data_IF_701357048384
#
_entry.id   IF_701357048384
#
_cell.length_a   1.000
_cell.length_b   1.000
_cell.length_c   1.000
_cell.angle_alpha   90.00
_cell.angle_beta   90.00
_cell.angle_gamma   90.00
#
_symmetry.space_group_name_H-M   'P 1'
#
loop_
_entity.id
_entity.type
_entity.pdbx_description
1 polymer ?
#
# COMPACT_ATOMS: atom_id res chain seq x y z
N UNK A 1 -5.10 -31.18 65.56
CA UNK A 1 -4.83 -29.66 64.73
C UNK A 1 -5.68 -29.20 63.69
N UNK A 2 -6.52 -28.65 63.13
CA UNK A 2 -7.49 -28.86 61.62
C UNK A 2 -6.56 -27.86 60.92
N UNK A 3 -6.22 -28.65 59.58
CA UNK A 3 -5.94 -27.31 58.38
C UNK A 3 -6.89 -26.55 58.33
N UNK A 4 -7.09 -25.47 58.06
CA UNK A 4 -8.42 -24.40 57.63
C UNK A 4 -8.81 -24.74 56.07
N UNK A 5 -9.51 -24.74 55.54
CA UNK A 5 -10.14 -25.14 54.53
C UNK A 5 -10.28 -23.19 53.95
N UNK A 6 -9.88 -22.70 53.55
CA UNK A 6 -9.49 -21.21 52.67
C UNK A 6 -11.12 -21.34 51.99
N UNK A 7 -11.89 -20.74 52.05
CA UNK A 7 -13.25 -20.40 50.87
C UNK A 7 -12.92 -19.59 49.92
N UNK A 8 -13.26 -21.01 48.74
CA UNK A 8 -12.91 -20.41 46.58
C UNK A 8 -13.95 -19.02 46.62
N UNK A 9 -12.86 -17.90 47.02
CA UNK A 9 -13.39 -16.47 46.47
C UNK A 9 -14.54 -16.73 45.26
N UNK A 10 -15.79 -16.39 44.84
CA UNK A 10 -16.43 -16.51 43.64
C UNK A 10 -15.40 -15.74 42.92
N UNK A 11 -14.90 -16.41 41.26
CA UNK A 11 -14.38 -15.96 40.51
C UNK A 11 -15.31 -15.03 39.68
N UNK A 12 -14.44 -13.37 39.49
CA UNK A 12 -15.41 -12.51 39.25
C UNK A 12 -15.24 -12.97 37.38
N UNK A 13 -16.06 -13.40 36.87
CA UNK A 13 -16.17 -13.51 35.32
C UNK A 13 -16.34 -12.20 34.97
N UNK A 14 -15.71 -12.11 34.17
CA UNK A 14 -15.86 -10.47 32.92
C UNK A 14 -15.68 -10.66 31.50
N UNK A 15 -16.55 -9.76 31.03
CA UNK A 15 -16.90 -10.15 29.40
C UNK A 15 -15.72 -10.23 28.78
N UNK A 16 -15.59 -11.05 27.75
CA UNK A 16 -15.08 -11.05 27.11
C UNK A 16 -15.06 -9.97 25.69
N UNK A 17 -13.55 -9.21 25.42
CA UNK A 17 -14.31 -7.68 24.95
C UNK A 17 -14.36 -8.16 23.03
N UNK A 18 -13.75 -9.40 22.79
CA UNK A 18 -15.12 -9.46 21.55
C UNK A 18 -15.89 -9.93 20.85
N UNK A 19 -16.43 -10.87 21.87
CA UNK A 19 -18.23 -11.44 21.84
C UNK A 19 -18.91 -11.74 23.16
N UNK A 20 -18.24 -11.03 23.97
CA UNK A 20 -19.16 -10.27 25.16
C UNK A 20 -19.21 -11.40 25.76
N UNK A 21 -18.92 -12.97 25.78
CA UNK A 21 -19.47 -14.42 26.43
C UNK A 21 -18.57 -13.95 27.24
N UNK A 22 -18.95 -14.32 28.85
CA UNK A 22 -18.64 -14.82 30.39
C UNK A 22 -16.89 -15.07 30.24
N UNK A 23 -15.76 -14.71 30.59
CA UNK A 23 -14.39 -15.44 30.64
C UNK A 23 -13.89 -14.77 31.91
N UNK A 24 -13.04 -15.83 32.86
CA UNK A 24 -11.65 -15.11 33.35
C UNK A 24 -10.31 -15.26 32.84
N UNK A 25 -10.39 -15.15 31.49
CA UNK A 25 -9.32 -15.41 30.43
C UNK A 25 -8.50 -14.40 30.11
N UNK A 26 -7.78 -13.70 30.41
CA UNK A 26 -6.62 -12.81 29.97
C UNK A 26 -5.58 -13.82 28.89
N UNK A 27 -6.00 -13.59 27.38
CA UNK A 27 -4.96 -14.29 26.49
C UNK A 27 -4.45 -12.59 25.43
N UNK A 28 -3.35 -12.89 24.88
CA UNK A 28 -3.00 -11.73 23.34
C UNK A 28 -3.23 -10.10 24.47
N UNK A 29 -2.98 -10.01 25.16
CA UNK A 29 -2.90 -8.41 25.96
C UNK A 29 -4.41 -7.87 26.63
N UNK A 30 -5.37 -8.73 26.07
CA UNK A 30 -6.93 -8.41 26.76
C UNK A 30 -7.77 -9.54 27.57
N UNK A 31 -8.50 -9.18 27.87
CA UNK A 31 -9.40 -10.13 28.47
C UNK A 31 -10.24 -10.43 27.01
N UNK A 32 -10.43 -12.20 26.48
CA UNK A 32 -10.83 -12.59 25.88
C UNK A 32 -11.28 -14.10 26.27
N UNK A 33 -12.36 -14.73 25.90
CA UNK A 33 -12.56 -16.24 25.78
C UNK A 33 -12.02 -17.03 25.02
N UNK A 34 -11.73 -18.10 25.51
CA UNK A 34 -10.90 -19.47 24.77
C UNK A 34 -10.93 -19.54 23.34
N UNK A 35 -12.18 -19.28 23.01
CA UNK A 35 -12.76 -19.63 21.18
C UNK A 35 -12.08 -18.14 20.79
N UNK A 36 -12.35 -16.94 21.00
CA UNK A 36 -11.86 -15.61 20.55
C UNK A 36 -10.16 -15.66 20.25
N UNK A 37 -9.28 -16.21 21.25
CA UNK A 37 -8.42 -16.60 21.20
C UNK A 37 -7.38 -17.41 20.45
N UNK A 38 -8.36 -18.72 20.42
CA UNK A 38 -7.70 -19.83 19.21
C UNK A 38 -8.44 -19.16 18.31
N UNK A 39 -9.68 -18.38 17.43
CA UNK A 39 -9.80 -17.68 16.84
C UNK A 39 -8.84 -16.78 16.25
N UNK A 40 -8.42 -15.87 17.45
CA UNK A 40 -7.04 -14.86 16.70
C UNK A 40 -5.58 -15.62 16.30
N UNK A 41 -5.82 -16.90 16.97
CA UNK A 41 -4.22 -17.37 16.83
C UNK A 41 -4.65 -18.15 15.43
N UNK A 42 -5.20 -18.81 15.08
CA UNK A 42 -5.45 -19.31 13.75
C UNK A 42 -5.48 -18.38 12.30
N UNK A 43 -5.71 -17.03 12.90
CA UNK A 43 -6.10 -16.17 11.89
C UNK A 43 -4.63 -15.69 11.48
N UNK A 44 -3.54 -15.85 12.53
CA UNK A 44 -2.50 -15.44 12.43
C UNK A 44 -1.49 -16.18 12.09
N UNK A 45 -2.03 -17.64 11.95
CA UNK A 45 -1.53 -18.73 11.10
C UNK A 45 -1.72 -19.24 10.11
N UNK A 46 -3.05 -18.86 9.24
CA UNK A 46 -3.55 -19.00 8.51
C UNK A 46 -4.28 -18.00 7.47
N UNK A 47 -3.90 -16.73 7.18
CA UNK A 47 -4.33 -15.61 7.02
C UNK A 47 -5.65 -15.35 6.16
N UNK A 48 -5.41 -16.55 5.04
CA UNK A 48 -6.16 -16.90 3.79
C UNK A 48 -8.04 -16.98 4.53
N UNK A 49 -7.94 -17.47 5.70
CA UNK A 49 -9.22 -17.51 6.79
C UNK A 49 -10.09 -16.12 6.80
N UNK A 50 -9.43 -15.16 6.09
CA UNK A 50 -10.06 -13.96 6.52
C UNK A 50 -10.62 -13.06 4.84
N UNK A 51 -10.97 -13.89 4.52
CA UNK A 51 -10.94 -13.37 2.92
C UNK A 51 -12.51 -12.84 2.89
N UNK A 52 -12.96 -11.27 2.51
CA UNK A 52 -13.90 -10.87 3.06
C UNK A 52 -14.36 -11.27 1.40
N UNK A 53 -15.44 -11.58 1.55
CA UNK A 53 -17.18 -12.57 0.94
C UNK A 53 -17.70 -11.05 0.32
N UNK A 54 -17.06 -9.91 0.38
CA UNK A 54 -17.55 -8.77 -0.15
C UNK A 54 -16.27 -7.80 -0.96
N UNK A 55 -16.56 -7.42 -1.99
CA UNK A 55 -15.37 -6.22 -2.56
C UNK A 55 -15.07 -4.98 -1.71
N UNK A 56 -15.94 -4.79 -0.97
CA UNK A 56 -16.08 -3.41 0.12
C UNK A 56 -15.69 -3.71 1.53
N UNK A 57 -14.74 -4.46 2.12
CA UNK A 57 -15.23 -4.93 3.14
C UNK A 57 -17.12 -4.90 3.59
N UNK A 58 -16.35 -5.45 5.44
CA UNK A 58 -17.88 -6.52 5.74
C UNK A 58 -18.99 -5.26 6.25
N UNK A 59 -18.73 -4.11 5.67
CA UNK A 59 -19.69 -2.52 5.86
C UNK A 59 -20.37 -2.76 6.71
N UNK A 60 -20.13 -2.61 7.60
CA UNK A 60 -20.63 -2.99 9.62
C UNK A 60 -21.97 -4.33 9.54
N UNK A 61 -21.46 -5.51 8.52
CA UNK A 61 -22.74 -6.64 8.67
C UNK A 61 -23.50 -6.77 9.77
N UNK A 62 -23.24 -6.44 10.90
CA UNK A 62 -24.03 -6.25 12.95
C UNK A 62 -24.04 -7.93 12.82
N UNK A 63 -22.86 -9.04 12.31
CA UNK A 63 -23.46 -10.28 12.30
C UNK A 63 -22.38 -11.64 13.12
N UNK A 64 -22.81 -11.87 14.21
CA UNK A 64 -21.74 -12.26 15.20
C UNK A 64 -20.91 -13.51 14.67
N UNK A 65 -21.30 -13.47 13.10
CA UNK A 65 -20.63 -14.92 12.78
C UNK A 65 -19.58 -14.28 11.95
N UNK A 66 -19.47 -13.55 11.73
CA UNK A 66 -18.24 -12.58 10.23
C UNK A 66 -16.94 -13.11 10.77
N UNK A 67 -16.40 -13.85 9.91
CA UNK A 67 -14.85 -14.08 10.35
C UNK A 67 -13.99 -13.11 10.44
N UNK A 68 -14.20 -11.85 9.12
CA UNK A 68 -13.49 -10.83 9.50
C UNK A 68 -13.82 -9.91 9.86
N UNK A 69 -14.86 -9.34 10.50
CA UNK A 69 -15.63 -8.83 11.21
C UNK A 69 -15.21 -9.38 12.88
N UNK A 70 -14.95 -10.33 12.99
CA UNK A 70 -14.88 -10.92 14.81
C UNK A 70 -13.29 -11.06 14.45
N UNK A 71 -12.41 -10.99 13.56
CA UNK A 71 -10.65 -10.03 13.66
C UNK A 71 -10.62 -8.89 13.55
N UNK A 72 -11.25 -8.26 12.85
CA UNK A 72 -11.35 -6.61 12.97
C UNK A 72 -11.76 -6.62 14.65
N UNK A 73 -12.74 -6.88 15.31
CA UNK A 73 -12.89 -7.13 16.45
C UNK A 73 -11.46 -7.26 17.70
N UNK A 74 -10.53 -8.44 17.64
CA UNK A 74 -9.74 -8.91 17.80
C UNK A 74 -8.31 -8.10 17.97
N UNK A 75 -8.22 -7.00 16.80
CA UNK A 75 -7.38 -6.42 16.61
C UNK A 75 -7.85 -4.42 17.07
N UNK A 76 -8.93 -4.25 17.52
CA UNK A 76 -9.29 -3.20 17.94
C UNK A 76 -9.63 -3.13 19.12
N UNK A 77 -9.33 -4.11 19.50
CA UNK A 77 -9.49 -4.58 21.27
C UNK A 77 -7.64 -4.59 21.50
N UNK A 78 -6.91 -4.36 20.25
CA UNK A 78 -5.56 -4.36 21.11
C UNK A 78 -4.84 -6.12 21.36
N UNK A 79 -5.48 -6.96 20.53
CA UNK A 79 -4.97 -8.17 20.63
C UNK A 79 -3.28 -8.73 20.33
N UNK A 80 -2.77 -8.46 20.85
CA UNK A 80 -1.09 -8.79 20.21
C UNK A 80 -0.96 -10.33 20.14
N UNK A 81 -0.33 -10.12 19.04
CA UNK A 81 0.28 -11.61 18.70
C UNK A 81 0.67 -12.80 19.78
N UNK A 82 1.15 -14.01 19.44
CA UNK A 82 1.66 -14.93 20.68
C UNK A 82 3.28 -14.74 20.76
N UNK A 83 3.54 -14.53 21.60
CA UNK A 83 5.12 -14.24 21.96
C UNK A 83 6.10 -15.92 21.30
N UNK A 84 5.44 -16.63 21.46
CA UNK A 84 6.12 -18.20 20.11
C UNK A 84 5.68 -17.79 18.90
N UNK A 85 4.97 -16.70 18.65
CA UNK A 85 5.56 -15.94 17.51
C UNK A 85 7.37 -15.95 17.21
N UNK A 86 8.03 -15.89 18.25
CA UNK A 86 9.54 -15.98 17.90
C UNK A 86 9.48 -17.44 17.16
N UNK A 87 10.32 -17.41 16.08
CA UNK A 87 10.87 -18.74 15.32
C UNK A 87 11.20 -19.85 16.44
N UNK A 88 10.20 -20.39 17.35
CA UNK A 88 10.85 -22.09 17.65
C UNK A 88 10.90 -22.77 16.60
N UNK A 89 11.57 -23.17 15.99
CA UNK A 89 11.70 -24.04 14.58
C UNK A 89 10.77 -23.49 13.51
N UNK A 90 11.26 -23.05 11.82
CA UNK A 90 10.18 -22.59 11.25
C UNK A 90 9.07 -23.74 11.41
N UNK A 91 8.15 -23.35 11.41
CA UNK A 91 6.93 -23.67 11.00
C UNK A 91 7.17 -23.53 8.85
N UNK A 92 6.85 -24.49 8.57
CA UNK A 92 7.22 -24.49 6.94
C UNK A 92 6.24 -23.35 6.94
N UNK A 93 6.72 -22.33 6.02
CA UNK A 93 6.41 -21.23 5.68
C UNK A 93 4.81 -21.15 4.91
N UNK A 94 4.04 -20.81 5.25
CA UNK A 94 2.66 -20.77 5.19
C UNK A 94 3.09 -20.42 3.32
N UNK A 95 3.00 -20.92 2.24
CA UNK A 95 3.53 -20.69 1.17
C UNK A 95 2.87 -19.77 0.78
N UNK A 96 3.09 -18.22 0.65
CA UNK A 96 2.41 -17.66 -0.37
C UNK A 96 2.26 -17.70 -1.39
N UNK A 97 0.90 -17.44 -2.33
CA UNK A 97 0.25 -18.18 -3.02
C UNK A 97 0.55 -17.49 -4.02
N UNK A 98 1.71 -17.05 -5.02
CA UNK A 98 2.78 -16.20 -5.07
C UNK A 98 1.18 -16.00 -6.74
N UNK A 99 1.02 -16.93 -7.28
CA UNK A 99 0.05 -16.87 -8.65
C UNK A 99 -1.25 -16.06 -8.14
N UNK A 100 -2.00 -16.18 -6.95
CA UNK A 100 -2.85 -15.58 -6.72
C UNK A 100 -3.05 -14.08 -6.16
N UNK A 101 -2.15 -13.79 -5.74
CA UNK A 101 -1.35 -12.47 -5.30
C UNK A 101 -0.90 -11.84 -6.68
N UNK A 102 -0.04 -12.09 -7.68
CA UNK A 102 0.09 -11.09 -8.45
C UNK A 102 -1.23 -11.72 -9.77
N UNK A 103 -1.46 -12.15 -9.63
CA UNK A 103 -3.24 -12.21 -10.56
C UNK A 103 -4.44 -11.08 -9.80
N UNK A 104 -4.20 -10.62 -8.44
CA UNK A 104 -4.84 -9.49 -7.87
C UNK A 104 -4.14 -8.53 -8.25
N UNK A 105 -2.88 -8.60 -8.05
CA UNK A 105 -1.84 -6.85 -8.56
C UNK A 105 -2.25 -6.99 -9.65
N UNK A 106 -2.05 -7.38 -10.68
CA UNK A 106 -1.85 -7.52 -11.98
C UNK A 106 -3.49 -6.82 -12.43
N UNK A 107 -4.88 -7.10 -11.58
CA UNK A 107 -5.95 -6.81 -12.00
C UNK A 107 -5.99 -5.38 -11.71
N UNK A 108 -5.54 -5.32 -10.46
CA UNK A 108 -6.11 -3.52 -10.07
C UNK A 108 -5.06 -2.57 -10.61
N UNK A 109 -3.62 -3.28 -11.52
CA UNK A 109 -2.67 -2.12 -12.15
C UNK A 109 -3.65 -2.13 -13.34
N UNK A 110 -4.10 -2.90 -14.09
CA UNK A 110 -4.56 -3.20 -15.20
C UNK A 110 -5.96 -2.35 -15.19
N UNK A 111 -6.63 -2.45 -14.35
CA UNK A 111 -7.56 -1.58 -13.61
C UNK A 111 -7.04 0.21 -13.66
N UNK A 112 -6.44 0.25 -13.26
CA UNK A 112 -5.54 2.11 -13.07
C UNK A 112 -5.20 1.98 -14.54
N UNK A 113 -4.09 1.58 -14.98
CA UNK A 113 -3.80 2.11 -16.29
C UNK A 113 -4.98 2.53 -17.20
N UNK A 114 -5.73 1.67 -17.47
CA UNK A 114 -6.80 1.93 -18.05
C UNK A 114 -7.78 2.88 -17.92
N UNK A 115 -7.87 3.12 -16.50
CA UNK A 115 -8.73 4.29 -15.92
C UNK A 115 -7.52 5.82 -16.39
N UNK A 116 -6.02 5.76 -16.42
CA UNK A 116 -5.24 6.68 -16.21
C UNK A 116 -5.73 6.47 -17.97
N UNK A 117 -5.62 6.19 -18.97
CA UNK A 117 -5.33 6.36 -20.59
C UNK A 117 -6.54 7.31 -20.64
N UNK A 118 -8.05 6.53 -20.14
CA UNK A 118 -9.16 7.12 -20.96
C UNK A 118 -10.22 7.64 -19.55
N UNK A 119 -10.04 7.85 -18.75
CA UNK A 119 -10.33 8.40 -17.60
C UNK A 119 -10.33 9.41 -17.18
N UNK A 120 -11.56 10.35 -16.51
CA UNK A 120 -11.15 11.83 -16.43
C UNK A 120 -11.81 12.25 -15.22
N UNK A 121 -11.18 13.07 -14.19
CA UNK A 121 -12.10 13.28 -12.93
C UNK A 121 -12.48 14.95 -12.68
N UNK A 122 -13.92 15.36 -12.76
CA UNK A 122 -14.24 16.44 -13.17
C UNK A 122 -14.38 17.32 -11.94
N UNK A 123 -14.52 16.62 -10.91
CA UNK A 123 -14.55 17.29 -9.48
C UNK A 123 -13.40 17.92 -9.09
N UNK A 124 -13.48 19.06 -8.46
CA UNK A 124 -12.26 20.02 -8.15
C UNK A 124 -11.63 19.85 -6.75
N UNK A 125 -11.57 18.51 -6.47
CA UNK A 125 -10.65 18.29 -5.01
C UNK A 125 -9.39 18.06 -5.29
N UNK A 126 -8.68 18.13 -4.57
CA UNK A 126 -7.10 18.55 -3.89
C UNK A 126 -6.74 17.02 -3.56
N UNK A 127 -5.29 16.92 -4.06
CA UNK A 127 -4.92 15.59 -3.39
C UNK A 127 -5.46 15.22 -1.76
N UNK A 128 -5.07 15.68 -0.81
CA UNK A 128 -5.66 15.75 0.34
C UNK A 128 -6.81 15.71 0.58
N UNK A 129 -8.02 16.41 -0.50
CA UNK A 129 -9.50 16.06 -0.24
C UNK A 129 -9.88 14.33 -0.56
N UNK A 130 -9.07 13.73 -1.52
CA UNK A 130 -9.16 12.75 -1.98
C UNK A 130 -8.45 11.86 -1.64
N UNK A 131 -7.65 11.79 -0.89
CA UNK A 131 -7.03 10.71 0.44
C UNK A 131 -7.96 10.82 1.40
N UNK A 132 -8.79 11.46 2.00
CA UNK A 132 -9.46 11.86 3.31
C UNK A 132 -11.12 11.08 2.44
N UNK A 133 -10.98 11.40 1.12
CA UNK A 133 -12.56 10.78 0.86
C UNK A 133 -12.61 9.11 0.89
N UNK A 134 -13.57 8.58 1.87
CA UNK A 134 -14.29 7.76 2.05
C UNK A 134 -14.71 6.78 0.70
N UNK A 135 -14.55 5.44 0.49
CA UNK A 135 -14.96 4.84 -0.69
C UNK A 135 -14.20 4.86 -1.88
N UNK A 136 -14.94 4.54 -2.85
CA UNK A 136 -14.08 4.68 -4.77
C UNK A 136 -14.37 6.01 -5.37
N UNK A 137 -13.42 6.32 -5.93
CA UNK A 137 -12.85 7.50 -6.83
C UNK A 137 -13.75 7.37 -7.97
N UNK A 138 -14.85 8.37 -8.06
CA UNK A 138 -15.64 8.07 -9.53
C UNK A 138 -15.19 8.56 -10.76
N UNK A 139 -14.78 7.80 -11.62
CA UNK A 139 -13.88 8.02 -13.04
C UNK A 139 -14.92 8.17 -13.98
N UNK A 140 -15.00 9.66 -14.64
CA UNK A 140 -15.70 9.36 -16.09
C UNK A 140 -14.87 9.00 -17.28
N UNK A 141 -15.40 8.91 -18.31
CA UNK A 141 -15.00 8.75 -19.65
C UNK A 141 -14.16 9.79 -20.27
N UNK A 142 -13.37 10.27 -20.11
CA UNK A 142 -12.55 11.62 -21.01
C UNK A 142 -13.26 12.19 -22.23
N UNK A 143 -13.42 13.41 -21.92
CA UNK A 143 -14.20 13.73 -23.29
C UNK A 143 -13.21 13.52 -24.67
N UNK A 144 -13.32 13.77 -25.69
CA UNK A 144 -12.51 13.84 -26.87
C UNK A 144 -11.19 15.32 -26.54
N UNK A 145 -12.63 16.34 -26.75
CA UNK A 145 -11.94 17.53 -26.94
C UNK A 145 -11.13 17.98 -25.42
N UNK A 146 -11.03 17.29 -24.44
CA UNK A 146 -9.86 17.36 -23.09
C UNK A 146 -8.49 17.02 -23.61
N UNK A 147 -7.93 17.75 -23.62
CA UNK A 147 -6.32 17.35 -23.94
C UNK A 147 -5.60 17.70 -22.71
N UNK A 148 -4.77 16.65 -22.11
CA UNK A 148 -4.15 16.63 -21.13
C UNK A 148 -2.77 17.37 -21.12
N UNK A 149 -2.04 18.31 -20.15
CA UNK A 149 -1.08 18.88 -20.29
C UNK A 149 -0.38 18.02 -18.73
N UNK A 150 0.70 18.77 -18.99
CA UNK A 150 1.98 18.45 -17.56
C UNK A 150 0.90 18.06 -16.48
N UNK A 151 0.20 18.79 -16.12
CA UNK A 151 -0.20 19.10 -14.71
C UNK A 151 -1.62 18.10 -14.43
N UNK A 152 -2.66 18.18 -15.52
CA UNK A 152 -3.95 16.99 -15.37
C UNK A 152 -2.83 15.49 -15.71
N UNK A 153 -2.07 15.00 -16.25
CA UNK A 153 -1.59 14.18 -16.74
C UNK A 153 -0.53 13.86 -14.92
N UNK A 154 0.18 14.67 -14.34
CA UNK A 154 0.41 14.26 -12.93
C UNK A 154 -0.29 14.47 -11.83
N UNK A 155 -1.95 15.07 -12.15
CA UNK A 155 -3.13 15.17 -11.05
C UNK A 155 -3.88 13.81 -11.40
N UNK A 156 -4.16 13.21 -12.55
CA UNK A 156 -4.78 11.72 -12.91
C UNK A 156 -3.84 10.74 -12.45
N UNK A 157 -2.60 10.64 -12.59
CA UNK A 157 -1.52 9.93 -12.25
C UNK A 157 -1.83 9.72 -10.85
N UNK A 158 -1.54 10.43 -9.79
CA UNK A 158 -2.23 10.90 -8.43
C UNK A 158 -3.30 10.21 -8.01
N UNK A 159 -4.23 10.48 -8.58
CA UNK A 159 -5.59 10.10 -8.25
C UNK A 159 -5.58 8.59 -8.64
N UNK A 160 -5.14 7.67 -9.79
CA UNK A 160 -5.53 6.47 -10.11
C UNK A 160 -4.82 5.42 -9.58
N UNK A 161 -3.82 6.47 -8.67
CA UNK A 161 -2.55 5.78 -7.35
C UNK A 161 -3.09 5.64 -6.97
N UNK A 162 -3.86 6.91 -5.97
CA UNK A 162 -4.95 6.52 -4.90
C UNK A 162 -5.42 6.03 -4.79
N UNK A 163 -6.45 6.01 -5.69
CA UNK A 163 -7.64 4.52 -5.69
C UNK A 163 -7.12 3.41 -6.12
N UNK A 164 -5.95 2.75 -6.49
CA UNK A 164 -5.23 1.65 -6.59
C UNK A 164 -5.05 1.30 -5.24
N UNK A 165 -4.32 2.09 -4.53
CA UNK A 165 -3.99 1.58 -3.06
C UNK A 165 -5.04 1.64 -2.08
N UNK A 166 -6.20 2.16 -2.47
CA UNK A 166 -7.65 2.12 -1.74
C UNK A 166 -8.12 0.49 -1.81
N UNK A 167 -7.74 0.20 -2.71
CA UNK A 167 -8.64 -1.35 -2.92
C UNK A 167 -7.63 -2.13 -2.63
N UNK A 168 -6.48 -2.27 -1.57
CA UNK A 168 -6.05 -3.12 -0.80
C UNK A 168 -6.58 -3.42 0.84
N UNK A 169 -6.38 -4.71 0.68
CA UNK A 169 -7.14 -5.22 1.98
C UNK A 169 -6.73 -4.44 3.39
N UNK A 170 -5.07 -4.05 3.64
CA UNK A 170 -4.35 -3.58 4.45
C UNK A 170 -5.15 -2.21 4.62
N UNK A 171 -5.43 -1.82 3.96
CA UNK A 171 -6.10 -0.05 3.71
C UNK A 171 -7.41 -0.53 4.85
N UNK A 172 -8.69 -1.45 4.39
CA UNK A 172 -9.34 -1.29 5.74
C UNK A 172 -9.19 -1.63 6.74
N UNK A 173 -8.16 -2.07 7.07
CA UNK A 173 -7.36 -2.25 8.43
C UNK A 173 -7.12 -0.88 9.81
N UNK A 174 -7.02 0.56 8.58
CA UNK A 174 -6.38 1.07 8.77
C UNK A 174 -7.24 2.49 9.98
N UNK A 175 -7.05 2.98 10.61
CA UNK A 175 -7.92 3.89 10.85
C UNK A 175 -8.45 5.13 9.55
N UNK A 176 -9.39 5.94 9.80
CA UNK A 176 -8.70 7.07 8.79
C UNK A 176 -7.68 8.01 8.81
N UNK A 177 -7.46 8.36 9.87
CA UNK A 177 -6.66 9.42 10.05
C UNK A 177 -5.29 8.53 9.07
N UNK A 178 -4.60 7.16 9.52
CA UNK A 178 -3.41 6.65 8.94
C UNK A 178 -3.94 6.24 7.56
N UNK A 179 -5.02 5.88 7.16
CA UNK A 179 -5.35 5.88 5.61
C UNK A 179 -4.75 7.11 5.21
N UNK A 180 -5.20 8.10 5.58
CA UNK A 180 -5.17 9.37 5.00
C UNK A 180 -3.52 9.68 4.90
N UNK A 181 -2.90 9.62 6.00
CA UNK A 181 -1.32 9.71 6.00
C UNK A 181 -0.70 9.30 5.52
N UNK A 182 -0.75 7.78 5.15
CA UNK A 182 -0.23 6.89 4.10
C UNK A 182 0.02 7.14 3.07
N UNK A 183 -1.98 7.79 2.94
CA UNK A 183 -2.39 7.78 0.94
C UNK A 183 -1.24 9.29 0.37
N UNK A 184 -1.52 10.11 1.41
CA UNK A 184 -0.60 11.61 1.07
C UNK A 184 0.73 11.54 1.35
N UNK A 185 1.55 10.56 2.08
CA UNK A 185 3.26 10.42 1.75
C UNK A 185 3.54 9.17 1.12
N UNK A 186 2.63 8.00 0.47
CA UNK A 186 3.42 6.76 -0.19
C UNK A 186 3.09 7.28 -1.60
N UNK A 187 2.08 7.76 -2.41
CA UNK A 187 1.56 7.74 -3.49
C UNK A 187 2.51 8.30 -4.49
N UNK A 188 3.55 9.16 -4.21
CA UNK A 188 4.21 9.32 -4.77
C UNK A 188 5.46 8.50 -5.51
N UNK A 189 5.63 7.65 -4.73
CA UNK A 189 7.01 6.33 -5.22
C UNK A 189 6.21 5.52 -6.08
N UNK A 190 5.02 5.42 -5.61
CA UNK A 190 4.41 4.44 -7.01
C UNK A 190 4.06 5.46 -8.42
N UNK A 191 3.62 6.62 -8.31
CA UNK A 191 2.93 7.22 -9.15
C UNK A 191 4.44 7.38 -10.02
N UNK A 192 5.83 7.55 -9.32
CA UNK A 192 6.79 7.88 -10.68
C UNK A 192 7.28 6.83 -10.97
N UNK A 193 7.46 5.65 -10.37
CA UNK A 193 7.92 4.28 -10.43
C UNK A 193 7.10 3.79 -11.60
N UNK A 194 5.53 3.95 -11.62
CA UNK A 194 4.66 3.51 -12.24
C UNK A 194 5.06 4.19 -14.03
N UNK A 195 5.43 5.47 -13.93
CA UNK A 195 5.19 6.55 -14.86
C UNK A 195 6.61 5.72 -16.23
N UNK A 196 7.69 5.39 -15.03
CA UNK A 196 8.63 5.18 -15.72
C UNK A 196 8.51 3.69 -16.32
N UNK A 197 8.40 3.11 -15.60
CA UNK A 197 7.74 1.59 -16.16
C UNK A 197 6.66 1.24 -16.98
N UNK A 198 5.62 2.12 -17.57
CA UNK A 198 4.82 1.91 -18.49
C UNK A 198 5.80 2.79 -19.59
N UNK A 199 6.31 3.55 -19.27
CA UNK A 199 7.23 4.23 -20.79
C UNK A 199 8.14 3.09 -21.12
N UNK A 200 8.29 2.14 -20.26
CA UNK A 200 9.27 1.14 -21.01
C UNK A 200 8.25 -0.11 -21.49
N UNK A 201 7.59 -0.60 -20.95
CA UNK A 201 6.85 -1.87 -21.13
C UNK A 201 5.56 -1.30 -21.98
N UNK A 202 5.07 -0.16 -21.83
CA UNK A 202 3.74 0.01 -22.78
C UNK A 202 4.22 0.59 -23.97
N UNK A 203 5.31 1.81 -24.46
CA UNK A 203 5.59 2.72 -25.09
C UNK A 203 6.89 2.52 -25.58
N UNK A 204 7.97 1.51 -25.05
CA UNK A 204 9.24 1.08 -25.80
C UNK A 204 10.02 1.85 -25.45
N UNK A 205 10.26 3.48 -24.85
CA UNK A 205 10.93 4.47 -24.28
C UNK A 205 11.68 4.10 -23.54
N UNK A 206 12.72 4.58 -23.88
CA UNK A 206 14.20 5.14 -23.05
C UNK A 206 14.21 5.97 -21.78
N UNK A 207 13.25 7.22 -22.48
CA UNK A 207 13.31 7.88 -20.77
C UNK A 207 11.87 8.09 -20.41
N UNK A 208 11.30 8.67 -19.79
CA UNK A 208 10.08 8.73 -18.66
C UNK A 208 8.35 9.71 -19.63
N UNK A 209 7.91 8.97 -19.69
CA UNK A 209 6.40 9.78 -20.52
C UNK A 209 5.14 9.45 -19.70
N UNK A 210 3.68 10.34 -20.54
CA UNK A 210 2.94 10.11 -19.80
C UNK A 210 2.13 9.25 -21.00
N UNK A 211 1.34 8.52 -20.59
CA UNK A 211 0.20 7.22 -21.86
C UNK A 211 0.36 7.82 -23.45
N UNK A 212 0.01 9.56 -23.83
CA UNK A 212 0.02 9.78 -24.80
C UNK A 212 1.28 10.07 -25.50
N UNK A 213 2.47 10.09 -24.51
CA UNK A 213 3.64 10.65 -24.57
C UNK A 213 4.02 12.26 -24.52
N UNK A 214 3.16 13.05 -23.73
CA UNK A 214 3.73 13.80 -23.20
C UNK A 214 4.91 14.11 -22.24
N UNK A 215 5.57 14.96 -22.13
CA UNK A 215 6.32 15.19 -21.27
C UNK A 215 6.14 15.07 -20.06
N UNK A 216 6.73 14.52 -19.04
CA UNK A 216 6.57 14.87 -17.57
C UNK A 216 6.59 15.92 -16.53
N UNK A 217 7.95 16.63 -17.64
CA UNK A 217 8.05 18.09 -17.22
C UNK A 217 7.74 18.97 -18.79
N UNK A 218 7.52 20.41 -18.04
CA UNK A 218 7.91 21.78 -19.06
C UNK A 218 8.90 21.98 -19.26
N UNK A 219 9.33 21.29 -20.64
CA UNK A 219 10.67 21.35 -21.24
C UNK A 219 11.30 23.34 -21.04
N UNK A 220 11.91 23.59 -21.18
CA UNK A 220 13.03 24.70 -21.92
C UNK A 220 12.14 25.93 -21.20
N UNK A 221 11.43 25.57 -20.21
CA UNK A 221 10.68 27.12 -19.44
C UNK A 221 11.56 27.30 -18.14
N UNK A 222 12.56 26.89 -17.31
CA UNK A 222 13.75 26.82 -16.52
C UNK A 222 14.67 27.42 -17.08
N UNK A 223 15.32 28.23 -16.79
CA UNK A 223 16.69 28.70 -17.20
C UNK A 223 17.75 27.89 -16.59
N UNK A 224 18.91 27.16 -17.45
CA UNK A 224 19.53 26.20 -17.30
C UNK A 224 19.17 25.39 -16.28
N UNK A 225 17.86 24.52 -17.11
CA UNK A 225 17.00 23.44 -16.10
C UNK A 225 17.24 22.49 -17.31
N UNK A 226 17.58 22.16 -18.26
CA UNK A 226 17.93 21.12 -19.01
C UNK A 226 18.31 19.75 -18.18
N UNK A 227 19.54 20.00 -17.57
CA UNK A 227 20.76 18.80 -16.97
C UNK A 227 19.56 18.08 -15.93
N UNK A 228 18.48 19.32 -15.08
CA UNK A 228 17.43 18.79 -14.30
C UNK A 228 16.55 17.70 -14.73
N UNK A 229 16.13 18.71 -15.99
CA UNK A 229 15.23 17.64 -16.71
C UNK A 229 15.50 16.67 -17.25
N UNK A 230 16.82 16.70 -17.74
CA UNK A 230 16.97 15.14 -18.52
C UNK A 230 17.49 13.63 -17.30
N UNK A 231 17.46 14.69 -16.21
CA UNK A 231 17.50 13.37 -14.91
C UNK A 231 16.94 12.59 -14.46
N UNK A 232 15.26 14.02 -14.99
CA UNK A 232 14.05 13.49 -14.58
C UNK A 232 13.53 12.77 -15.49
N UNK A 233 13.80 12.64 -16.53
CA UNK A 233 13.19 11.71 -17.38
C UNK A 233 13.91 10.44 -17.84
N UNK A 234 15.51 10.30 -17.38
CA UNK A 234 15.85 9.19 -17.65
C UNK A 234 16.77 8.26 -16.97
N UNK A 235 17.00 9.02 -15.71
CA UNK A 235 17.56 8.61 -14.29
C UNK A 235 17.03 6.76 -13.71
N UNK A 236 15.74 7.07 -13.60
CA UNK A 236 14.94 5.91 -13.38
C UNK A 236 14.31 4.95 -14.29
N UNK A 237 14.37 5.49 -15.46
CA UNK A 237 13.62 4.51 -16.62
C UNK A 237 15.18 3.83 -16.79
N UNK A 238 16.12 4.49 -17.14
CA UNK A 238 17.50 3.74 -17.20
C UNK A 238 18.16 2.96 -15.83
N UNK A 239 17.80 3.28 -15.02
CA UNK A 239 17.53 2.14 -13.66
C UNK A 239 17.18 0.82 -14.18
N UNK A 240 15.52 1.04 -14.47
CA UNK A 240 15.00 0.31 -14.82
C UNK A 240 14.89 -0.81 -15.69
N UNK A 241 15.85 -0.07 -16.68
CA UNK A 241 16.45 -1.01 -18.01
C UNK A 241 17.55 -1.76 -17.89
N UNK A 242 18.37 -0.86 -16.89
CA UNK A 242 19.50 -2.04 -16.47
C UNK A 242 19.23 -3.47 -15.61
N UNK A 243 18.56 -2.93 -14.57
CA UNK A 243 17.93 -3.93 -13.87
C UNK A 243 17.24 -4.93 -14.51
N UNK A 244 16.22 -4.81 -15.64
CA UNK A 244 15.53 -5.49 -16.45
C UNK A 244 13.99 -5.75 -15.72
N UNK A 245 13.51 -4.42 -14.85
CA UNK A 245 12.60 -4.79 -13.98
C UNK A 245 11.44 -5.48 -14.42
N UNK A 246 10.67 -6.74 -14.12
CA UNK A 246 9.49 -7.42 -15.01
C UNK A 246 8.30 -6.48 -14.20
N UNK A 247 7.21 -6.63 -14.77
CA UNK A 247 5.78 -6.42 -14.37
C UNK A 247 5.40 -7.11 -12.65
N UNK A 248 5.89 -7.97 -12.31
CA UNK A 248 5.99 -8.96 -11.10
C UNK A 248 6.33 -8.10 -10.02
N UNK A 249 7.81 -7.75 -10.92
CA UNK A 249 8.56 -7.05 -9.27
C UNK A 249 8.19 -5.81 -9.25
N UNK A 250 7.86 -5.14 -9.94
CA UNK A 250 7.71 -3.91 -10.39
C UNK A 250 6.22 -3.38 -9.25
N UNK A 251 5.52 -4.40 -9.41
CA UNK A 251 4.02 -4.35 -8.27
C UNK A 251 4.73 -4.63 -7.11
N UNK A 252 4.96 -6.06 -6.71
CA UNK A 252 5.76 -6.25 -5.55
C UNK A 252 6.28 -5.47 -5.15
N UNK A 253 7.36 -5.03 -5.99
CA UNK A 253 8.50 -3.99 -5.07
C UNK A 253 7.64 -2.26 -4.72
N UNK A 254 7.14 -1.93 -5.62
CA UNK A 254 6.00 -0.59 -5.17
C UNK A 254 5.43 -0.57 -4.21
N UNK A 255 4.77 -2.05 -3.81
CA UNK A 255 3.86 -2.25 -2.45
C UNK A 255 4.62 -2.27 -1.31
N UNK A 256 5.58 -2.76 -1.53
CA UNK A 256 6.64 -2.84 0.02
C UNK A 256 7.53 -1.36 0.34
N UNK A 257 7.48 -0.68 -0.94
CA UNK A 257 8.07 1.02 -0.46
C UNK A 257 6.39 1.84 -0.24
N UNK A 258 5.45 1.40 -0.72
CA UNK A 258 4.21 2.28 0.38
C UNK A 258 3.79 1.37 0.92
N UNK A 259 3.98 0.52 1.36
CA UNK A 259 3.65 0.07 2.78
C UNK A 259 5.44 0.41 4.05
N UNK A 260 5.48 1.75 4.30
CA UNK A 260 6.56 1.85 5.21
C UNK A 260 6.00 2.65 6.35
N UNK A 261 6.77 1.66 7.27
CA UNK A 261 6.15 1.82 9.36
C UNK A 261 6.73 3.16 9.29
N UNK A 262 7.73 3.64 9.20
CA UNK A 262 8.62 4.98 9.48
C UNK A 262 8.04 6.00 8.80
N UNK A 263 6.75 5.97 8.56
CA UNK A 263 6.10 7.55 8.22
C UNK A 263 5.94 7.67 9.74
N UNK A 264 6.17 8.97 9.82
CA UNK A 264 6.11 9.96 11.39
C UNK A 264 4.37 10.13 12.07
N UNK A 265 3.39 10.18 10.58
CA UNK A 265 2.16 10.47 11.41
C UNK A 265 0.97 9.28 11.26
N UNK A 266 1.47 7.99 11.59
CA UNK A 266 0.80 6.73 12.01
C UNK A 266 0.68 6.50 13.26
N UNK A 267 -0.14 6.26 13.69
CA UNK A 267 -0.62 5.72 14.91
C UNK A 267 0.04 4.25 15.26
N UNK A 268 0.36 3.97 16.49
CA UNK A 268 0.93 2.48 16.61
C UNK A 268 -0.07 1.53 16.38
N UNK A 269 -0.97 1.22 16.14
CA UNK A 269 -1.81 0.14 15.50
C UNK A 269 -1.55 0.46 13.86
N UNK A 270 -1.47 1.39 13.56
CA UNK A 270 -1.50 1.66 12.04
C UNK A 270 0.07 1.10 11.75
N UNK A 271 1.47 1.62 12.36
CA UNK A 271 2.68 1.15 12.26
C UNK A 271 2.50 -0.55 12.26
N UNK A 272 2.17 -0.97 13.02
CA UNK A 272 1.40 -2.66 12.93
C UNK A 272 0.93 -3.12 11.86
N UNK A 273 0.59 -2.73 11.33
CA UNK A 273 -0.62 -2.86 10.16
C UNK A 273 0.11 -2.83 8.72
N UNK A 274 0.77 -1.72 9.24
CA UNK A 274 1.98 -1.39 8.17
C UNK A 274 2.65 -2.57 7.71
N UNK A 275 3.84 -2.40 9.30
CA UNK A 275 5.06 -3.37 8.95
C UNK A 275 4.75 -4.35 8.68
N UNK A 276 3.28 -5.63 9.70
CA UNK A 276 2.76 -6.68 9.03
C UNK A 276 2.73 -6.84 7.38
N UNK A 277 2.22 -5.56 6.42
CA UNK A 277 2.01 -5.68 5.35
C UNK A 277 3.13 -5.45 4.62
N UNK A 278 4.23 -4.73 4.94
CA UNK A 278 5.48 -4.55 4.48
C UNK A 278 6.27 -5.81 4.32
N UNK A 279 5.94 -6.78 5.85
CA UNK A 279 6.89 -8.18 5.93
C UNK A 279 6.21 -9.11 4.91
N UNK A 280 5.10 -9.08 4.60
CA UNK A 280 4.26 -10.41 3.46
C UNK A 280 5.16 -9.66 1.98
N UNK A 281 4.54 -8.48 1.66
CA UNK A 281 5.19 -8.01 0.55
C UNK A 281 6.44 -8.40 0.17
N UNK A 282 7.41 -8.11 1.16
CA UNK A 282 8.55 -8.02 0.82
C UNK A 282 9.01 -9.72 0.96
N UNK A 283 8.25 -10.78 1.62
CA UNK A 283 8.28 -12.38 1.85
C UNK A 283 7.65 -12.47 0.50
N UNK A 284 7.13 -11.90 -0.21
CA UNK A 284 6.23 -12.55 -1.76
C UNK A 284 7.11 -12.05 -2.36
N UNK A 285 8.04 -10.62 -2.81
CA UNK A 285 9.32 -10.69 -3.50
C UNK A 285 10.65 -11.39 -3.43
N UNK A 286 10.80 -11.58 -2.05
CA UNK A 286 11.67 -12.45 -2.15
C UNK A 286 11.39 -13.41 -2.81
N UNK A 287 10.56 -14.56 -2.33
CA UNK A 287 9.97 -16.14 -2.98
C UNK A 287 10.11 -16.06 -4.86
N UNK A 288 9.35 -14.59 -5.25
CA UNK A 288 9.71 -14.45 -6.45
C UNK A 288 11.04 -14.42 -7.02
N UNK A 289 11.66 -14.12 -6.20
CA UNK A 289 13.10 -13.78 -7.06
C UNK A 289 13.93 -15.03 -6.74
N UNK A 290 13.72 -16.27 -5.21
CA UNK A 290 14.18 -17.45 -5.15
C UNK A 290 13.71 -18.30 -6.36
N UNK A 291 12.53 -17.92 -6.79
CA UNK A 291 11.75 -19.22 -8.01
C UNK A 291 12.51 -18.92 -9.15
N UNK A 292 12.55 -17.49 -9.83
CA UNK A 292 12.87 -17.11 -10.82
C UNK A 292 14.42 -16.78 -11.20
N UNK A 293 15.01 -16.73 -10.47
CA UNK A 293 15.94 -16.02 -10.48
C UNK A 293 17.22 -17.57 -9.31
N UNK A 294 17.15 -18.40 -8.63
CA UNK A 294 17.76 -19.49 -7.76
C UNK A 294 18.54 -18.98 -7.00
N UNK A 295 19.75 -19.37 -7.29
CA UNK A 295 21.10 -18.94 -6.09
C UNK A 295 20.92 -17.43 -6.30
N UNK A 296 20.78 -16.60 -7.15
CA UNK A 296 20.77 -14.99 -7.32
C UNK A 296 19.57 -14.62 -6.61
N UNK A 297 18.77 -14.98 -6.41
CA UNK A 297 17.14 -14.71 -5.72
C UNK A 297 17.57 -13.19 -4.46
N UNK A 298 18.84 -13.50 -3.53
CA UNK A 298 18.68 -12.64 -2.54
C UNK A 298 19.49 -11.66 -2.77
N UNK A 299 20.57 -11.78 -4.24
CA UNK A 299 21.27 -10.71 -4.76
C UNK A 299 20.18 -9.79 -5.92
N UNK A 300 19.26 -10.35 -6.16
CA UNK A 300 18.17 -10.18 -6.71
C UNK A 300 17.30 -8.97 -6.46
N UNK A 301 16.63 -9.82 -4.98
CA UNK A 301 16.49 -9.24 -4.14
C UNK A 301 16.68 -7.78 -3.29
N UNK A 302 18.15 -7.64 -3.27
CA UNK A 302 18.61 -6.21 -2.76
C UNK A 302 18.94 -5.27 -3.97
N UNK A 303 19.03 -6.10 -5.07
CA UNK A 303 19.42 -4.90 -6.63
C UNK A 303 18.17 -3.98 -6.48
N UNK A 304 16.80 -4.83 -6.12
CA UNK A 304 15.20 -4.27 -6.80
C UNK A 304 14.59 -3.48 -5.54
N UNK A 305 15.30 -3.26 -3.61
CA UNK A 305 15.32 -2.82 -3.35
C UNK A 305 15.90 -0.96 -3.11
N UNK A 306 17.04 -1.74 -3.87
CA UNK A 306 17.63 -0.01 -3.65
C UNK A 306 17.27 0.46 -4.80
N UNK A 307 16.06 0.69 -6.18
CA UNK A 307 15.52 1.43 -6.81
C UNK A 307 14.78 2.29 -5.60
N UNK A 308 14.48 2.27 -4.71
CA UNK A 308 14.16 3.12 -3.98
C UNK A 308 14.49 4.17 -3.73
N UNK A 309 16.04 4.64 -4.00
CA UNK A 309 16.76 5.28 -3.67
C UNK A 309 16.42 6.44 -4.70
N UNK A 310 16.79 5.94 -6.17
CA UNK A 310 16.40 6.21 -7.80
C UNK A 310 14.87 6.92 -7.72
N UNK A 311 14.37 6.02 -7.40
CA UNK A 311 12.93 6.62 -7.17
C UNK A 311 12.88 8.35 -6.20
N UNK A 312 13.20 7.90 -4.98
CA UNK A 312 13.34 9.38 -4.23
C UNK A 312 13.88 10.58 -5.03
N UNK A 313 15.46 10.09 -5.60
CA UNK A 313 15.95 11.22 -5.78
C UNK A 313 15.53 12.07 -7.55
N UNK A 314 14.57 10.77 -8.39
CA UNK A 314 13.82 11.19 -9.48
C UNK A 314 12.49 12.26 -8.91
N UNK A 315 12.05 11.36 -7.88
CA UNK A 315 11.13 12.44 -7.40
C UNK A 315 11.51 14.12 -6.48
N UNK A 316 12.21 14.19 -5.91
CA UNK A 316 12.77 15.29 -5.70
C UNK A 316 13.18 16.33 -6.94
N UNK A 317 14.17 15.60 -7.76
CA UNK A 317 14.06 16.34 -8.67
C UNK A 317 12.85 17.30 -9.48
N UNK A 318 12.08 16.38 -9.43
CA UNK A 318 10.47 16.72 -9.79
C UNK A 318 9.80 17.48 -9.27
N UNK A 319 9.99 17.80 -8.27
CA UNK A 319 9.38 18.72 -6.93
C UNK A 319 10.54 19.85 -7.06
N UNK A 320 11.83 19.58 -7.35
CA UNK A 320 12.56 21.17 -7.20
C UNK A 320 12.14 21.83 -8.86
N UNK A 321 11.79 20.81 -9.87
CA UNK A 321 11.07 21.88 -11.14
C UNK A 321 9.96 22.17 -11.07
N UNK A 322 8.96 21.59 -9.89
CA UNK A 322 8.06 22.31 -10.05
C UNK A 322 7.76 23.62 -9.35
N UNK A 323 8.23 23.50 -8.17
CA UNK A 323 8.82 24.30 -7.47
C UNK A 323 9.34 25.61 -8.15
N UNK A 324 10.44 25.04 -8.72
CA UNK A 324 11.27 26.67 -9.52
C UNK A 324 10.40 27.57 -10.32
N UNK A 325 9.46 26.36 -11.73
CA UNK A 325 8.35 26.86 -12.68
C UNK A 325 7.23 27.35 -12.04
N UNK A 326 6.75 26.98 -10.12
CA UNK A 326 5.99 27.70 -9.61
C UNK A 326 6.35 29.57 -9.18
N UNK A 327 7.33 29.15 -8.95
CA UNK A 327 7.62 30.77 -8.70
C UNK A 327 8.47 31.54 -9.50
N UNK A 328 8.52 31.16 -11.23
CA UNK A 328 8.86 31.79 -11.91
C UNK A 328 7.58 32.08 -12.92
N UNK A 329 6.48 31.07 -13.11
CA UNK A 329 5.35 31.13 -13.39
C UNK A 329 4.06 30.67 -12.60
N UNK A 330 3.68 31.90 -11.89
CA UNK A 330 2.87 30.83 -10.79
C UNK A 330 0.83 30.24 -11.27
N UNK A 331 1.28 30.61 -12.91
CA UNK A 331 -0.03 30.52 -14.04
C UNK A 331 0.46 28.63 -14.17
N UNK A 332 1.41 28.58 -14.00
CA UNK A 332 2.01 27.13 -14.15
C UNK A 332 2.09 26.07 -12.79
N UNK A 333 1.94 26.49 -11.89
CA UNK A 333 1.66 26.42 -10.08
C UNK A 333 0.56 25.08 -10.38
N UNK A 334 0.77 23.87 -10.22
CA UNK A 334 -0.05 22.77 -9.99
C UNK A 334 -0.43 22.86 -8.99
N UNK A 335 -1.75 23.58 -8.82
CA UNK A 335 -2.59 23.34 -7.35
C UNK A 335 -3.00 22.13 -6.67
N UNK A 336 -2.98 21.28 -7.28
CA UNK A 336 -3.24 20.01 -6.81
C UNK A 336 -2.06 19.04 -7.23
N UNK A 337 -0.95 19.50 -6.95
CA UNK A 337 0.08 18.37 -6.82
C UNK A 337 1.23 18.20 -5.63
N UNK A 338 0.39 18.87 -4.99
CA UNK A 338 0.45 18.97 -3.11
C UNK A 338 -0.83 18.19 -2.00
#
# INVERSE_FOLDING_TARGET
>A
MSSAVVPNEPRKYLSCSICEKLTTDFNYGVICCNACKMFYRRVLEKPAIITPKAVNGCGGCGMKTCKYCRFWKCLKAGMQPPSTVRPQTPPENPKINLDVLLAYMHNLNTHRENTLTSGYYPEGHTMQELAELGGPINFVKRPKYIKMGVSEWGFLTALTTIDYFKKFDFMNLLSSEDRTNLLKNGYFLFSVFATAHSSIDKLGQSHMSFPDGTDPVHSGLIENGEELEQRIRNRLVGRTLELQVTKEEFLLLSTVFFCNPTHPDLSEPGITIINTSQVFYSSALFQYCQNHYQQNGPTRFADLLSLVHVIYKTFDDMMYHQITLSVQFPSLACKTCF
#
